data_IF_523188296632
#
_entry.id   IF_523188296632
#
_cell.length_a   1.000
_cell.length_b   1.000
_cell.length_c   1.000
_cell.angle_alpha   90.00
_cell.angle_beta   90.00
_cell.angle_gamma   90.00
#
_symmetry.space_group_name_H-M   'P 1'
#
loop_
_entity.id
_entity.type
_entity.pdbx_description
1 polymer ?
#
# COMPACT_ATOMS: atom_id res chain seq x y z
N UNK A 1 -15.12 15.67 1.25
CA UNK A 1 -15.21 14.14 1.75
C UNK A 1 -14.53 13.62 1.04
N UNK A 2 -13.90 12.73 1.99
CA UNK A 2 -12.11 11.93 1.59
C UNK A 2 -13.14 10.66 0.77
N UNK A 3 -13.14 9.95 0.00
CA UNK A 3 -13.63 8.80 -0.68
C UNK A 3 -12.04 7.86 -0.48
N UNK A 4 -11.87 6.82 0.16
CA UNK A 4 -10.90 5.81 0.46
C UNK A 4 -11.69 4.61 0.34
N UNK A 5 -11.00 3.58 -0.03
CA UNK A 5 -11.01 2.20 -0.19
C UNK A 5 -10.04 1.73 -0.69
N UNK A 6 -10.17 0.31 0.53
CA UNK A 6 -8.90 -0.43 0.08
C UNK A 6 -9.52 -2.13 0.35
N UNK A 7 -8.77 -3.02 -0.39
CA UNK A 7 -8.65 -4.33 -0.46
C UNK A 7 -7.22 -5.03 0.21
N UNK A 8 -7.66 -5.93 0.88
CA UNK A 8 -6.33 -7.09 1.33
C UNK A 8 -6.67 -8.29 1.01
N UNK A 9 -5.81 -8.76 0.31
CA UNK A 9 -5.44 -10.24 -0.56
C UNK A 9 -4.85 -11.25 0.40
N UNK A 10 -5.41 -12.14 0.61
CA UNK A 10 -4.41 -13.35 1.28
C UNK A 10 -3.72 -13.81 0.21
N UNK A 11 -2.35 -13.61 0.38
CA UNK A 11 -1.37 -14.07 -0.77
C UNK A 11 -1.50 -15.64 -0.91
N UNK A 12 -1.23 -16.17 -2.15
CA UNK A 12 -1.59 -17.52 -2.93
C UNK A 12 -0.05 -17.76 -2.26
N UNK A 13 0.14 -19.56 -2.87
CA UNK A 13 1.42 -19.98 -2.41
C UNK A 13 2.61 -19.79 -3.18
N UNK A 14 1.90 -19.38 -4.52
CA UNK A 14 2.93 -18.55 -5.40
C UNK A 14 3.16 -17.36 -5.02
N UNK A 15 2.80 -16.40 -4.35
CA UNK A 15 3.36 -15.02 -3.84
C UNK A 15 4.39 -15.28 -2.71
N UNK A 16 3.63 -16.40 -1.66
CA UNK A 16 4.30 -16.63 -0.69
C UNK A 16 6.36 -17.31 -1.62
N UNK A 17 6.37 -17.91 -2.38
CA UNK A 17 7.66 -18.23 -3.05
C UNK A 17 8.42 -17.26 -3.23
N UNK A 18 7.57 -16.22 -3.29
CA UNK A 18 8.42 -14.92 -4.02
C UNK A 18 8.63 -14.08 -2.50
N UNK A 19 8.45 -14.26 -1.51
CA UNK A 19 8.41 -13.52 -0.31
C UNK A 19 7.80 -12.31 0.37
N UNK A 20 6.68 -12.73 -0.80
CA UNK A 20 5.04 -11.70 -0.71
C UNK A 20 4.49 -12.39 0.65
N UNK A 21 3.91 -11.39 2.00
CA UNK A 21 3.19 -11.98 2.69
C UNK A 21 2.15 -11.27 2.99
N UNK A 22 2.07 -9.62 2.06
CA UNK A 22 0.91 -9.28 2.21
C UNK A 22 0.45 -8.59 0.86
N UNK A 23 -0.36 -8.88 0.62
CA UNK A 23 -1.10 -7.86 -0.64
C UNK A 23 -2.32 -6.73 -0.62
N UNK A 24 -2.55 -5.57 -0.56
CA UNK A 24 -3.10 -4.41 -0.66
C UNK A 24 -3.11 -3.86 -1.50
N UNK A 25 -4.24 -3.19 -2.14
CA UNK A 25 -4.92 -2.10 -3.41
C UNK A 25 -5.84 -1.17 -2.83
N UNK A 26 -5.45 -0.02 -3.13
CA UNK A 26 -6.86 0.97 -2.61
C UNK A 26 -6.97 2.16 -3.44
N UNK A 27 -7.78 2.89 -3.27
CA UNK A 27 -8.17 4.28 -3.91
C UNK A 27 -7.76 5.19 -3.16
N UNK A 28 -7.60 6.97 -2.78
CA UNK A 28 -7.52 7.75 -1.40
C UNK A 28 -7.83 8.68 -2.30
N UNK A 29 -8.94 9.72 -2.23
CA UNK A 29 -8.69 11.02 -3.51
C UNK A 29 -9.34 12.08 -2.24
N UNK A 30 -8.27 13.25 -2.54
CA UNK A 30 -8.09 14.52 -1.96
C UNK A 30 -6.84 14.93 -1.54
N UNK A 31 -6.25 15.84 -0.95
CA UNK A 31 -5.08 16.08 0.22
C UNK A 31 -5.22 15.28 1.35
N UNK A 32 -4.33 14.47 1.54
CA UNK A 32 -3.63 13.45 2.09
C UNK A 32 -2.62 14.12 3.00
N UNK A 33 -2.54 13.87 4.58
CA UNK A 33 -1.72 13.83 5.46
C UNK A 33 -0.08 13.33 5.11
N UNK A 34 1.17 13.92 4.83
CA UNK A 34 2.09 13.45 4.66
C UNK A 34 2.39 12.29 5.77
N UNK A 35 2.50 11.43 5.37
CA UNK A 35 3.37 10.05 6.19
C UNK A 35 4.23 10.20 6.89
N UNK A 36 4.39 10.52 8.19
CA UNK A 36 5.31 10.33 8.59
C UNK A 36 7.01 9.39 8.26
N UNK A 37 8.35 9.65 8.38
CA UNK A 37 8.84 8.21 8.28
C UNK A 37 8.61 6.98 9.35
N UNK A 38 8.24 6.20 9.01
CA UNK A 38 8.29 5.17 9.65
C UNK A 38 9.13 3.53 9.47
N UNK A 39 9.42 2.76 10.34
CA UNK A 39 10.82 1.61 10.00
C UNK A 39 9.38 0.53 10.06
N UNK A 40 9.68 -0.29 9.07
CA UNK A 40 9.40 -1.69 8.87
C UNK A 40 10.15 -2.97 9.13
N UNK A 41 9.30 -3.60 9.72
CA UNK A 41 10.03 -5.31 9.97
C UNK A 41 10.28 -6.30 9.32
N UNK A 42 9.36 -5.30 7.61
CA UNK A 42 9.65 -6.31 6.56
C UNK A 42 9.69 -5.14 5.50
N UNK A 43 10.35 -5.55 4.40
CA UNK A 43 10.35 -4.98 3.04
C UNK A 43 9.24 -4.68 2.63
N UNK A 44 8.72 -3.40 1.99
CA UNK A 44 7.38 -2.90 1.19
C UNK A 44 8.01 -2.52 -0.05
N UNK A 45 7.03 -3.22 -1.24
CA UNK A 45 6.79 -2.57 -2.30
C UNK A 45 5.64 -1.41 -2.62
N UNK A 46 5.97 0.02 -2.33
CA UNK A 46 4.42 0.96 -2.49
C UNK A 46 4.29 1.46 -4.03
N UNK A 47 3.06 1.34 -5.22
CA UNK A 47 3.34 1.35 -6.45
C UNK A 47 1.88 2.70 -6.26
N UNK A 48 2.34 3.91 -6.50
CA UNK A 48 1.38 4.89 -6.66
C UNK A 48 1.12 5.01 -8.24
N UNK A 49 -0.09 4.98 -8.88
CA UNK A 49 -0.44 4.90 -9.81
C UNK A 49 -0.97 6.11 -10.53
N UNK A 50 -1.59 6.82 -9.56
CA UNK A 50 -1.40 8.36 -9.90
C UNK A 50 -1.43 9.37 -8.50
N UNK A 51 -1.20 10.36 -8.42
CA UNK A 51 -1.00 11.20 -7.25
C UNK A 51 0.45 11.81 -7.32
N UNK A 52 0.53 12.90 -6.35
CA UNK A 52 1.92 13.04 -6.24
C UNK A 52 2.51 13.53 -4.96
N UNK A 53 3.22 13.94 -4.22
CA UNK A 53 3.63 14.16 -2.89
C UNK A 53 4.52 12.92 -2.51
N UNK A 54 4.05 13.09 -0.95
CA UNK A 54 5.34 12.13 0.14
C UNK A 54 4.70 11.21 0.19
N UNK A 55 5.19 10.08 0.46
CA UNK A 55 4.50 8.47 1.14
C UNK A 55 5.50 7.84 2.00
#
# INVERSE_FOLDING_TARGET
>A
MYHTWMRFFTPSPLHHRLGLVCLGVGLQHGALPTVGPRTLDHHVAVIVNSGTGWF
#
